data_IF_648104183417
#
_entry.id   IF_648104183417
#
_cell.length_a   1.000
_cell.length_b   1.000
_cell.length_c   1.000
_cell.angle_alpha   90.00
_cell.angle_beta   90.00
_cell.angle_gamma   90.00
#
_symmetry.space_group_name_H-M   'P 1'
#
loop_
_entity.id
_entity.type
_entity.pdbx_description
1 polymer ?
#
# COMPACT_ATOMS: atom_id res chain seq x y z
N UNK A 1 -5.42 -4.90 10.44
CA UNK A 1 -4.58 -4.54 11.40
C UNK A 1 -5.18 -5.04 13.12
N UNK A 2 -6.53 -6.06 12.62
CA UNK A 2 -6.97 -6.76 14.06
C UNK A 2 -6.44 -8.16 13.76
N UNK A 3 -6.17 -8.66 14.99
CA UNK A 3 -5.99 -9.80 15.40
C UNK A 3 -6.29 -10.99 15.35
N UNK A 4 -6.68 -12.45 15.15
CA UNK A 4 -7.15 -13.26 15.17
C UNK A 4 -8.38 -13.18 16.14
N UNK A 5 -8.39 -12.99 17.22
CA UNK A 5 -8.90 -12.64 18.33
C UNK A 5 -9.68 -11.79 18.02
N UNK A 6 -9.95 -10.76 17.11
CA UNK A 6 -10.48 -9.19 16.87
C UNK A 6 -10.02 -8.45 17.75
N UNK A 7 -9.17 -7.92 17.77
CA UNK A 7 -8.48 -7.33 18.70
C UNK A 7 -7.39 -6.62 18.10
N UNK A 8 -7.23 -5.23 17.40
CA UNK A 8 -6.81 -4.11 17.05
C UNK A 8 -5.09 -4.54 17.57
N UNK A 9 -4.31 -4.94 16.67
CA UNK A 9 -2.76 -4.95 16.63
C UNK A 9 -1.98 -3.23 17.08
N UNK A 10 -2.71 -2.76 16.84
CA UNK A 10 -2.72 -0.88 17.10
C UNK A 10 -3.65 -0.30 16.99
N UNK A 11 -3.70 0.59 17.61
CA UNK A 11 -5.05 1.90 17.61
C UNK A 11 -5.53 2.01 16.52
N UNK A 12 -6.35 2.46 15.69
CA UNK A 12 -6.45 2.79 14.40
C UNK A 12 -6.50 4.14 14.65
N UNK A 13 -6.42 4.83 13.38
CA UNK A 13 -6.73 6.61 13.11
C UNK A 13 -8.37 6.76 13.98
N UNK A 14 -8.26 7.96 14.24
CA UNK A 14 -9.52 8.45 14.74
C UNK A 14 -10.63 8.77 14.02
N UNK A 15 -10.01 9.32 12.49
CA UNK A 15 -10.96 9.55 11.27
C UNK A 15 -11.60 7.83 10.96
N UNK A 16 -12.72 8.09 10.03
CA UNK A 16 -13.44 7.09 9.81
C UNK A 16 -12.20 6.37 8.02
N UNK A 17 -12.56 4.74 8.09
CA UNK A 17 -11.81 4.45 7.12
C UNK A 17 -12.01 4.54 5.92
N UNK A 18 -10.80 4.98 5.25
CA UNK A 18 -10.73 5.99 3.88
C UNK A 18 -11.05 4.54 2.83
N UNK A 19 -12.94 4.96 1.85
CA UNK A 19 -13.33 4.34 1.21
C UNK A 19 -13.35 4.92 -0.32
N UNK A 20 -13.94 4.11 -1.34
CA UNK A 20 -14.23 4.95 -2.16
C UNK A 20 -15.54 4.19 -3.32
N UNK A 21 -16.14 4.60 -4.01
CA UNK A 21 -17.34 3.89 -4.34
C UNK A 21 -17.18 2.43 -4.77
N UNK A 22 -15.97 2.10 -5.62
CA UNK A 22 -15.56 0.82 -6.14
C UNK A 22 -14.96 -0.04 -4.93
N UNK A 23 -14.41 0.48 -3.96
CA UNK A 23 -13.70 -0.33 -2.94
C UNK A 23 -13.77 0.50 -1.80
N UNK A 24 -13.73 -0.74 -0.99
CA UNK A 24 -13.46 -0.23 0.51
C UNK A 24 -12.28 -0.74 1.32
N UNK A 25 -11.47 -1.53 0.71
CA UNK A 25 -10.33 -2.66 0.83
C UNK A 25 -9.38 -2.93 -0.37
N UNK A 26 -8.81 -2.00 -0.75
CA UNK A 26 -8.03 -2.84 -1.82
C UNK A 26 -6.30 -2.64 -1.43
N UNK A 27 -5.98 -2.61 -0.08
CA UNK A 27 -4.33 -2.69 0.70
C UNK A 27 -4.01 -3.37 -0.26
N UNK A 28 -4.55 -4.30 -0.07
CA UNK A 28 -3.49 -5.87 -1.24
C UNK A 28 -2.91 -5.36 -2.19
N UNK A 29 -3.42 -4.61 -3.35
CA UNK A 29 -3.18 -4.40 -4.47
C UNK A 29 -2.04 -3.20 -4.14
N UNK A 30 -1.55 -2.00 -3.93
CA UNK A 30 -0.65 -1.45 -3.58
C UNK A 30 0.19 -2.04 -2.44
N UNK A 31 0.12 -3.25 -1.76
CA UNK A 31 1.27 -4.06 -1.08
C UNK A 31 2.02 -4.86 -2.37
N UNK A 32 0.99 -5.41 -3.33
CA UNK A 32 1.58 -6.72 -4.21
C UNK A 32 3.19 -5.78 -4.88
N UNK A 33 4.04 -6.98 -5.31
CA UNK A 33 4.33 -5.96 -6.01
C UNK A 33 4.38 -6.88 -7.91
N UNK A 34 3.36 -7.65 -8.21
CA UNK A 34 3.02 -7.98 -9.16
C UNK A 34 2.84 -6.85 -9.87
N UNK A 35 3.68 -6.98 -11.31
CA UNK A 35 2.88 -5.68 -12.13
C UNK A 35 1.82 -5.85 -12.48
N UNK A 36 0.95 -6.39 -12.72
CA UNK A 36 -0.23 -7.05 -13.16
C UNK A 36 -1.60 -6.03 -12.32
N UNK A 37 -0.94 -5.95 -11.56
CA UNK A 37 -1.99 -5.79 -9.86
C UNK A 37 -1.86 -4.45 -9.48
N UNK A 38 -3.08 -3.81 -9.52
CA UNK A 38 -3.40 -2.25 -8.86
C UNK A 38 -3.04 -1.05 -9.52
N UNK A 39 -2.89 -0.31 -9.16
CA UNK A 39 -1.93 0.95 -10.36
C UNK A 39 -0.81 1.49 -9.63
N UNK A 40 -0.01 2.06 -10.61
CA UNK A 40 1.14 2.99 -10.69
C UNK A 40 2.19 1.64 -11.35
N UNK A 41 3.73 2.12 -11.33
CA UNK A 41 4.49 0.95 -11.57
C UNK A 41 5.41 0.11 -10.49
N UNK A 42 5.42 -0.78 -10.29
CA UNK A 42 6.39 -1.74 -9.29
C UNK A 42 8.25 -1.53 -9.98
N UNK A 43 8.74 -0.93 -9.00
CA UNK A 43 10.70 -0.73 -9.80
C UNK A 43 11.34 -1.53 -8.59
N UNK A 44 12.33 -2.66 -9.42
CA UNK A 44 13.35 -3.21 -8.60
C UNK A 44 14.55 -2.01 -7.83
N UNK A 45 14.72 -1.91 -6.77
CA UNK A 45 15.53 -0.76 -6.07
C UNK A 45 16.95 -0.63 -7.55
N UNK A 46 17.22 -0.99 -7.59
CA UNK A 46 18.68 -0.67 -8.91
C UNK A 46 18.09 0.08 -10.26
N UNK A 47 16.54 0.41 -10.17
CA UNK A 47 15.81 0.73 -10.94
C UNK A 47 15.21 2.52 -10.89
N UNK A 48 14.59 1.99 -9.37
CA UNK A 48 14.14 3.12 -8.42
C UNK A 48 14.93 3.99 -8.28
N UNK A 49 16.15 3.65 -7.92
CA UNK A 49 17.67 4.42 -7.10
C UNK A 49 17.94 5.47 -8.32
N UNK A 50 18.44 5.32 -9.56
CA UNK A 50 18.83 5.98 -10.70
C UNK A 50 18.01 6.78 -11.45
N UNK A 51 16.01 6.44 -10.99
CA UNK A 51 15.25 7.32 -11.62
C UNK A 51 14.65 8.45 -11.02
N UNK A 52 14.96 8.11 -9.72
CA UNK A 52 14.62 9.37 -8.45
C UNK A 52 15.87 9.77 -7.92
N UNK A 53 16.94 9.11 -7.64
CA UNK A 53 17.96 9.94 -6.47
C UNK A 53 18.51 11.14 -7.38
N UNK A 54 18.81 11.96 -7.36
CA UNK A 54 19.52 13.24 -7.21
C UNK A 54 20.91 12.28 -8.09
N UNK A 55 21.12 12.86 -9.13
CA UNK A 55 22.85 12.26 -9.56
C UNK A 55 23.51 13.97 -8.89
N UNK A 56 24.52 13.36 -8.15
CA UNK A 56 25.39 14.73 -8.13
C UNK A 56 26.74 14.48 -9.06
#
# INVERSE_FOLDING_TARGET
>A
MKDSSGNWRDPPSPYPCIEIGDSKMNLNDFISMDLEVGWGAVYMLFKFVPRFGSNY
#
